data_IF_550434934866
#
_entry.id   IF_550434934866
#
_cell.length_a   1.000
_cell.length_b   1.000
_cell.length_c   1.000
_cell.angle_alpha   90.00
_cell.angle_beta   90.00
_cell.angle_gamma   90.00
#
_symmetry.space_group_name_H-M   'P 1'
#
loop_
_entity.id
_entity.type
_entity.pdbx_description
1 polymer ?
#
# COMPACT_ATOMS: atom_id res chain seq x y z
N UNK A 1 31.40 11.75 0.64
CA UNK A 1 31.58 10.53 -0.26
C UNK A 1 32.30 10.77 -1.67
N UNK A 2 32.95 10.35 -1.54
CA UNK A 2 33.99 10.31 -2.80
C UNK A 2 33.55 9.40 -3.40
N UNK A 3 32.62 9.56 -5.00
CA UNK A 3 31.93 8.22 -5.33
C UNK A 3 33.07 8.34 -6.74
N UNK A 4 33.36 6.66 -7.40
CA UNK A 4 34.04 7.13 -7.88
C UNK A 4 33.07 5.91 -9.22
N UNK A 5 32.88 6.25 -10.21
CA UNK A 5 32.08 5.68 -11.76
C UNK A 5 33.45 4.41 -12.37
N UNK A 6 34.46 4.07 -12.02
CA UNK A 6 35.04 3.41 -12.50
C UNK A 6 34.98 2.34 -11.36
N UNK A 7 34.98 2.50 -10.24
CA UNK A 7 35.40 1.93 -9.14
C UNK A 7 34.51 0.81 -8.20
N UNK A 8 33.51 1.86 -7.73
CA UNK A 8 32.17 1.48 -7.10
C UNK A 8 31.29 0.93 -8.03
N UNK A 9 30.52 0.21 -6.56
CA UNK A 9 29.11 -0.66 -7.07
C UNK A 9 27.98 0.05 -7.21
N UNK A 10 27.05 0.38 -7.35
CA UNK A 10 25.64 1.00 -7.15
C UNK A 10 24.93 -0.52 -7.43
N UNK A 11 24.43 -0.87 -6.15
CA UNK A 11 23.51 -1.57 -5.75
C UNK A 11 21.71 -1.12 -6.15
N UNK A 12 20.55 -1.66 -6.78
CA UNK A 12 19.49 -0.77 -6.65
C UNK A 12 18.21 -1.60 -6.94
N UNK A 13 17.06 -1.71 -6.14
CA UNK A 13 16.44 -2.61 -5.98
C UNK A 13 15.45 -2.15 -7.09
N UNK A 14 15.51 -3.80 -7.10
CA UNK A 14 14.74 -3.90 -8.54
C UNK A 14 12.99 -3.35 -8.31
N UNK A 15 12.54 -2.82 -7.29
CA UNK A 15 11.51 -1.69 -7.15
C UNK A 15 10.84 -1.19 -8.30
N UNK A 16 9.78 -0.55 -8.73
CA UNK A 16 9.62 0.26 -9.74
C UNK A 16 9.44 1.46 -9.03
N UNK A 17 9.74 1.87 -7.64
CA UNK A 17 10.00 3.34 -7.49
C UNK A 17 11.03 3.44 -7.64
N UNK A 18 12.37 3.04 -8.31
CA UNK A 18 13.57 3.19 -8.50
C UNK A 18 13.45 3.62 -10.53
N UNK A 19 12.63 3.72 -11.02
CA UNK A 19 12.53 3.97 -12.24
C UNK A 19 13.16 4.66 -13.38
N UNK A 20 12.65 5.95 -12.92
CA UNK A 20 13.21 7.35 -12.74
C UNK A 20 15.05 7.15 -12.54
N UNK A 21 15.29 6.37 -11.29
CA UNK A 21 17.06 6.61 -11.10
C UNK A 21 17.19 5.92 -12.25
N UNK A 22 16.75 4.22 -12.68
CA UNK A 22 17.74 3.83 -13.60
C UNK A 22 18.08 4.75 -15.00
N UNK A 23 16.67 5.62 -15.14
CA UNK A 23 16.73 6.16 -16.41
C UNK A 23 18.09 6.98 -16.50
N UNK A 24 18.14 8.16 -15.30
CA UNK A 24 19.14 8.98 -14.93
C UNK A 24 20.63 8.20 -14.99
N UNK A 25 20.68 7.54 -14.56
CA UNK A 25 22.19 6.26 -14.22
C UNK A 25 22.33 6.00 -15.83
N UNK A 26 21.88 5.47 -16.49
CA UNK A 26 22.06 5.18 -17.65
C UNK A 26 22.33 6.32 -18.69
N UNK A 27 21.19 7.52 -18.68
CA UNK A 27 21.83 8.75 -19.36
C UNK A 27 23.44 9.53 -18.60
N UNK A 28 23.65 9.04 -17.59
CA UNK A 28 24.85 9.49 -16.80
C UNK A 28 26.14 8.36 -17.52
N UNK A 29 26.13 7.15 -17.99
CA UNK A 29 26.74 6.18 -18.67
C UNK A 29 27.31 6.09 -17.06
N UNK A 30 26.59 5.53 -15.91
CA UNK A 30 26.52 5.11 -14.91
C UNK A 30 26.09 3.62 -14.36
N UNK A 31 26.98 2.43 -14.45
CA UNK A 31 26.98 1.17 -14.44
C UNK A 31 25.99 0.99 -12.15
N UNK A 32 24.90 0.12 -12.79
CA UNK A 32 24.65 -0.57 -11.60
C UNK A 32 23.62 -1.69 -11.51
N UNK A 33 23.96 -2.54 -10.71
CA UNK A 33 23.40 -4.11 -10.47
C UNK A 33 21.79 -4.33 -9.62
N UNK A 34 20.96 -4.62 -10.50
CA UNK A 34 19.50 -4.61 -10.39
C UNK A 34 20.20 -5.75 -8.55
N UNK A 35 19.38 -5.49 -7.62
CA UNK A 35 19.64 -5.62 -6.29
C UNK A 35 18.25 -6.23 -5.46
N UNK A 36 18.51 -6.77 -4.56
CA UNK A 36 17.44 -7.37 -3.55
C UNK A 36 17.77 -6.72 -2.54
N UNK A 37 16.36 -6.02 -1.82
CA UNK A 37 16.99 -5.48 -0.44
C UNK A 37 16.57 -7.15 1.14
N UNK A 38 17.40 -7.62 1.13
CA UNK A 38 17.28 -8.46 2.30
C UNK A 38 18.36 -8.12 3.59
N UNK A 39 18.06 -9.19 4.71
CA UNK A 39 18.58 -8.75 6.18
C UNK A 39 18.29 -7.75 6.34
N UNK A 40 19.39 -7.21 7.49
CA UNK A 40 19.07 -5.91 8.14
C UNK A 40 18.12 -5.09 7.84
N UNK A 41 18.70 -4.39 6.28
CA UNK A 41 18.08 -3.44 5.45
C UNK A 41 16.78 -3.58 5.49
N UNK A 42 15.93 -5.03 5.24
CA UNK A 42 14.51 -5.42 4.72
C UNK A 42 14.01 -5.54 6.34
N UNK A 43 14.47 -5.61 7.32
CA UNK A 43 13.82 -6.03 8.23
C UNK A 43 13.77 -4.59 8.73
N UNK A 44 14.52 -3.61 8.67
CA UNK A 44 14.29 -1.70 9.05
C UNK A 44 12.98 -1.48 8.25
N UNK A 45 13.19 -1.52 6.96
CA UNK A 45 12.37 -0.88 6.13
C UNK A 45 10.88 -1.43 6.26
N UNK A 46 10.36 -2.91 6.37
CA UNK A 46 9.82 -3.17 6.93
C UNK A 46 8.62 -2.72 7.98
N UNK A 47 9.74 -2.17 9.43
CA UNK A 47 9.48 -2.60 10.58
C UNK A 47 8.95 -1.09 10.49
N UNK A 48 9.63 -0.16 9.69
CA UNK A 48 9.08 1.41 9.24
C UNK A 48 7.73 1.30 8.92
N UNK A 49 7.68 0.46 8.00
CA UNK A 49 6.35 0.31 7.48
C UNK A 49 5.21 0.16 7.65
N UNK A 50 5.58 -0.58 9.22
CA UNK A 50 4.07 -1.50 9.75
C UNK A 50 4.51 -0.53 11.25
N UNK A 51 5.46 -0.15 11.04
CA UNK A 51 5.26 1.29 12.03
C UNK A 51 4.31 2.77 12.06
N UNK A 52 4.24 2.61 10.65
CA UNK A 52 3.41 3.72 9.87
C UNK A 52 2.44 3.24 9.43
N UNK A 53 1.85 1.89 9.38
CA UNK A 53 0.22 1.67 8.90
C UNK A 53 -0.26 1.78 10.37
N UNK A 54 0.12 1.51 11.94
CA UNK A 54 -0.39 1.75 12.92
C UNK A 54 -0.77 2.69 13.28
N UNK A 55 0.62 4.03 12.75
CA UNK A 55 0.15 5.29 13.18
C UNK A 55 -1.23 5.81 12.03
N UNK A 56 -1.39 5.04 10.96
CA UNK A 56 -2.61 5.83 10.24
C UNK A 56 -3.44 4.47 10.40
N UNK A 57 -3.87 4.13 11.74
CA UNK A 57 -4.72 3.29 12.39
C UNK A 57 -5.30 1.91 11.23
N UNK A 58 -3.82 1.58 11.00
CA UNK A 58 -4.66 0.04 10.86
C UNK A 58 -4.40 -1.01 11.65
N UNK A 59 -5.53 -1.57 12.31
CA UNK A 59 -5.81 -2.25 13.48
C UNK A 59 -5.04 -3.71 13.38
N UNK A 60 -5.26 -3.95 12.18
CA UNK A 60 -4.91 -5.18 12.08
C UNK A 60 -3.45 -5.99 12.52
N UNK A 61 -3.18 -6.89 13.05
CA UNK A 61 -1.96 -7.96 13.18
C UNK A 61 -1.78 -8.15 11.57
N UNK A 62 -0.92 -7.38 11.01
CA UNK A 62 0.18 -7.99 9.68
C UNK A 62 0.93 -8.28 10.15
N UNK A 63 1.29 -10.28 9.81
CA UNK A 63 2.35 -10.85 10.21
C UNK A 63 3.49 -10.36 8.30
N UNK A 64 4.76 -10.31 8.60
CA UNK A 64 5.83 -9.90 7.92
C UNK A 64 5.70 -10.59 6.63
N UNK A 65 5.93 -12.25 7.15
CA UNK A 65 5.73 -13.55 5.97
C UNK A 65 4.27 -13.55 5.49
N UNK A 66 2.82 -13.39 5.91
CA UNK A 66 1.85 -13.73 5.15
C UNK A 66 1.63 -12.73 4.16
N UNK A 67 2.14 -12.43 3.26
CA UNK A 67 1.62 -11.50 1.70
C UNK A 67 0.17 -11.23 1.55
N UNK A 68 -0.51 -12.60 1.22
CA UNK A 68 -1.78 -12.55 1.22
C UNK A 68 -2.65 -11.66 2.19
N UNK A 69 -2.58 -12.41 3.34
CA UNK A 69 -3.26 -11.58 4.56
C UNK A 69 -2.69 -9.72 4.71
N UNK A 70 -1.38 -9.68 4.34
CA UNK A 70 -1.23 -8.16 4.13
C UNK A 70 -1.86 -7.60 3.47
N UNK A 71 -2.24 -8.34 1.95
CA UNK A 71 -3.02 -7.08 1.00
C UNK A 71 -4.48 -7.02 1.42
N UNK A 72 -5.10 -8.17 1.94
CA UNK A 72 -6.61 -8.02 1.85
C UNK A 72 -6.58 -7.27 3.41
N UNK A 73 -5.71 -7.46 4.57
CA UNK A 73 -5.82 -6.27 5.53
C UNK A 73 -5.90 -4.99 4.85
N UNK A 74 -4.52 -4.26 4.45
CA UNK A 74 -4.90 -3.13 3.62
C UNK A 74 -5.49 -2.69 3.18
N UNK A 75 -6.09 -3.73 1.88
CA UNK A 75 -7.49 -3.75 1.21
C UNK A 75 -8.82 -3.53 1.61
N UNK A 76 -8.94 -3.75 2.85
CA UNK A 76 -10.16 -3.90 3.82
C UNK A 76 -10.29 -2.65 4.26
N UNK A 77 -8.92 -1.93 5.16
CA UNK A 77 -8.72 -0.73 5.51
C UNK A 77 -8.82 0.43 4.43
N UNK A 78 -9.06 -0.11 3.42
CA UNK A 78 -8.75 0.92 2.26
C UNK A 78 -10.59 1.31 2.23
N UNK A 79 -11.19 0.48 1.58
CA UNK A 79 -12.55 -0.02 1.32
C UNK A 79 -13.86 0.67 2.91
N UNK A 80 -13.04 0.69 3.83
CA UNK A 80 -13.86 0.95 5.26
C UNK A 80 -13.78 2.63 4.32
N UNK A 81 -13.02 3.15 4.31
CA UNK A 81 -13.27 4.84 3.94
C UNK A 81 -12.79 4.96 2.90
N UNK A 82 -13.26 4.67 1.55
CA UNK A 82 -12.49 4.36 0.36
C UNK A 82 -12.33 5.86 -0.15
N UNK A 83 -13.26 6.82 -0.02
CA UNK A 83 -13.06 8.54 -1.00
C UNK A 83 -11.88 9.18 0.53
N UNK A 84 -11.63 8.77 1.49
CA UNK A 84 -10.49 9.55 2.07
C UNK A 84 -8.90 8.39 2.13
N UNK A 85 -9.30 6.92 2.36
CA UNK A 85 -8.11 5.85 1.99
C UNK A 85 -7.36 5.40 0.50
N UNK A 86 -8.29 5.93 -0.29
CA UNK A 86 -7.56 6.17 -2.14
C UNK A 86 -6.55 6.34 -2.00
N UNK A 87 -6.08 7.69 -1.58
CA UNK A 87 -4.86 8.19 -2.06
C UNK A 87 -3.27 7.72 -1.22
N UNK A 88 -3.73 6.73 -0.31
CA UNK A 88 -2.87 5.87 0.23
C UNK A 88 -2.39 4.63 -0.48
N UNK A 89 -2.97 4.31 -1.51
CA UNK A 89 -2.86 3.15 -2.78
C UNK A 89 -2.13 3.53 -3.72
N UNK A 90 -0.80 2.72 -3.48
CA UNK A 90 0.19 2.65 -4.39
C UNK A 90 -0.05 3.23 -5.93
N UNK A 91 0.31 3.90 -6.47
CA UNK A 91 -0.03 4.54 -7.85
C UNK A 91 0.61 3.61 -8.93
N UNK A 92 1.79 2.90 -8.97
CA UNK A 92 2.36 1.81 -10.20
C UNK A 92 1.90 0.25 -9.64
N UNK A 93 0.52 0.38 -9.19
CA UNK A 93 0.10 -0.78 -9.11
C UNK A 93 -1.38 -1.24 -10.22
N UNK A 94 -0.90 -2.00 -11.30
CA UNK A 94 -1.84 -1.97 -12.19
C UNK A 94 -3.00 -2.59 -12.28
N UNK A 95 -3.25 -3.31 -10.86
CA UNK A 95 -4.41 -4.07 -11.11
C UNK A 95 -5.58 -3.38 -10.17
N UNK A 96 -4.95 -2.36 -9.40
CA UNK A 96 -5.67 -1.11 -8.69
C UNK A 96 -6.47 -0.52 -9.85
N UNK A 97 -6.11 0.04 -10.79
CA UNK A 97 -7.11 0.79 -12.19
C UNK A 97 -7.69 -0.51 -12.27
N UNK A 98 -7.39 -1.68 -12.56
CA UNK A 98 -8.22 -2.63 -13.71
C UNK A 98 -9.25 -3.23 -12.99
N UNK A 99 -8.86 -3.91 -11.14
CA UNK A 99 -10.41 -4.31 -10.74
C UNK A 99 -10.25 -4.09 -9.62
N UNK A 100 -9.12 -3.59 -8.78
CA UNK A 100 -9.38 -3.33 -7.14
C UNK A 100 -10.17 -2.39 -6.94
N UNK A 101 -9.69 -1.27 -7.42
CA UNK A 101 -10.50 0.34 -7.66
C UNK A 101 -12.14 0.11 -7.14
N UNK A 102 -12.82 -0.39 -8.46
CA UNK A 102 -14.20 -0.86 -8.76
C UNK A 102 -14.47 -1.71 -7.27
N UNK A 103 -13.82 -2.44 -7.04
CA UNK A 103 -14.24 -3.73 -6.08
C UNK A 103 -13.98 -2.60 -4.49
N UNK A 104 -13.25 -1.86 -4.23
CA UNK A 104 -13.30 -1.04 -3.36
C UNK A 104 -14.14 -0.09 -3.38
N UNK A 105 -14.78 0.57 -4.07
CA UNK A 105 -15.71 1.35 -4.11
C UNK A 105 -17.25 0.55 -4.19
N UNK A 106 -17.15 -0.51 -4.63
CA UNK A 106 -18.38 -1.37 -4.25
C UNK A 106 -19.02 -1.58 -3.14
N UNK A 107 -17.44 -1.88 -2.62
CA UNK A 107 -17.72 -2.65 -1.00
C UNK A 107 -17.90 -1.36 0.29
N UNK A 108 -17.19 -0.64 0.03
CA UNK A 108 -17.64 0.91 0.65
C UNK A 108 -18.94 0.96 0.25
N UNK A 109 -19.57 1.03 -0.85
CA UNK A 109 -20.68 1.84 -1.38
C UNK A 109 -22.43 0.23 -0.49
N UNK A 110 -22.16 -0.68 -0.55
CA UNK A 110 -22.85 -1.83 -0.02
C UNK A 110 -23.03 -1.79 1.29
N UNK A 111 -21.81 -1.48 2.23
CA UNK A 111 -21.45 -0.96 3.37
C UNK A 111 -22.30 0.19 4.32
N UNK A 112 -21.96 1.15 3.31
CA UNK A 112 -23.16 2.25 3.71
C UNK A 112 -24.68 2.11 3.64
N UNK A 113 -25.09 1.45 2.00
CA UNK A 113 -26.55 0.99 2.19
C UNK A 113 -26.75 0.33 3.02
N UNK A 114 -26.22 -0.93 3.63
CA UNK A 114 -26.48 -1.92 4.80
C UNK A 114 -26.44 -1.13 5.97
N UNK A 115 -25.56 0.11 6.36
CA UNK A 115 -25.75 0.98 7.44
C UNK A 115 -27.15 2.03 7.61
N UNK A 116 -27.55 2.69 6.51
CA UNK A 116 -28.46 3.26 6.35
C UNK A 116 -29.64 2.38 6.43
N UNK A 117 -29.96 1.39 6.23
CA UNK A 117 -30.80 0.04 6.37
C UNK A 117 -31.35 -0.05 7.80
N UNK A 118 -29.92 -0.13 8.39
CA UNK A 118 -29.65 -0.86 9.96
C UNK A 118 -30.81 0.69 10.51
N UNK A 119 -30.04 1.74 10.12
CA UNK A 119 -30.38 3.34 10.65
C UNK A 119 -32.01 3.53 10.66
N UNK A 120 -32.25 3.38 9.45
CA UNK A 120 -34.06 3.19 9.22
C UNK A 120 -34.52 2.66 10.11
N UNK A 121 -34.69 1.03 10.01
CA UNK A 121 -35.08 0.26 10.97
C UNK A 121 -35.30 0.40 12.38
N UNK A 122 -34.06 0.62 12.71
CA UNK A 122 -34.14 1.38 14.49
C UNK A 122 -34.35 2.39 14.71
N UNK A 123 -34.75 3.78 13.91
CA UNK A 123 -36.06 4.61 14.02
C UNK A 123 -37.35 4.35 13.98
N UNK A 124 -37.71 3.32 12.66
CA UNK A 124 -38.79 2.70 12.74
C UNK A 124 -39.73 2.08 14.35
N UNK A 125 -38.30 1.59 14.87
CA UNK A 125 -38.46 0.48 16.15
C UNK A 125 -38.88 1.35 17.13
N UNK A 126 -38.19 2.82 17.30
CA UNK A 126 -38.20 4.01 18.00
C UNK A 126 -39.50 4.54 18.10
N UNK A 127 -39.90 5.07 17.25
CA UNK A 127 -41.50 5.75 16.71
C UNK A 127 -42.74 4.41 17.34
N UNK A 128 -42.41 3.68 17.27
CA UNK A 128 -43.20 2.28 17.48
C UNK A 128 -43.50 2.19 19.07
N UNK A 129 -42.58 2.92 19.62
CA UNK A 129 -42.61 2.67 21.43
C UNK A 129 -43.42 4.37 21.94
#
# INVERSE_FOLDING_TARGET
>A
MDFNKETDRILLCRGNCFDLTREWLKEEDINYIPAIVEGKLQDAVEERFFSHLRKLGVKSKIKVDDYRGRFFTLYNWVCEDFPNRERFVKTGFPSWKKRWRKRARNKFNAKRKRSSSIKRRAKEILQQM
#
